data_IF_368694853349
#
_entry.id   IF_368694853349
#
_cell.length_a   1.000
_cell.length_b   1.000
_cell.length_c   1.000
_cell.angle_alpha   90.00
_cell.angle_beta   90.00
_cell.angle_gamma   90.00
#
_symmetry.space_group_name_H-M   'P 1'
#
loop_
_entity.id
_entity.type
_entity.pdbx_description
1 polymer ?
#
# COMPACT_ATOMS: atom_id res chain seq x y z
N UNK A 1 18.46 35.15 18.13
CA UNK A 1 16.81 35.20 17.54
C UNK A 1 16.50 35.03 19.04
N UNK A 2 15.91 36.38 19.77
CA UNK A 2 14.90 36.16 21.43
C UNK A 2 13.61 35.31 21.12
N UNK A 3 13.45 34.11 21.77
CA UNK A 3 11.65 33.84 22.15
C UNK A 3 11.06 35.09 21.72
N UNK A 4 9.88 35.27 21.05
CA UNK A 4 8.70 36.00 21.30
C UNK A 4 8.42 35.91 22.83
N UNK A 5 8.14 37.06 23.85
CA UNK A 5 7.81 37.25 24.86
C UNK A 5 6.10 36.34 24.93
N UNK A 6 5.38 36.29 24.26
CA UNK A 6 4.07 35.72 24.08
C UNK A 6 4.33 34.11 24.16
N UNK A 7 5.55 33.32 23.74
CA UNK A 7 5.89 32.15 23.19
C UNK A 7 6.13 31.99 24.82
N UNK A 8 6.82 32.69 25.68
CA UNK A 8 7.29 32.57 27.40
C UNK A 8 6.30 32.19 27.96
N UNK A 9 5.23 32.77 27.80
CA UNK A 9 4.01 32.93 28.62
C UNK A 9 3.24 31.18 28.23
N UNK A 10 3.41 30.73 27.57
CA UNK A 10 2.44 29.70 27.06
C UNK A 10 3.22 28.16 27.41
N UNK A 11 4.86 28.41 27.67
CA UNK A 11 5.59 27.27 28.03
C UNK A 11 5.26 26.90 29.40
N UNK A 12 4.84 25.80 29.76
CA UNK A 12 4.38 25.33 30.90
C UNK A 12 2.64 25.12 31.38
N UNK A 13 1.58 25.96 29.95
CA UNK A 13 0.33 25.92 30.11
C UNK A 13 -0.18 24.83 29.31
N UNK A 14 -1.07 24.26 30.20
CA UNK A 14 -1.91 23.04 29.24
C UNK A 14 -2.56 23.28 27.85
N UNK A 15 -2.96 24.68 27.89
CA UNK A 15 -3.85 24.78 27.03
C UNK A 15 -2.81 25.79 26.27
N UNK A 16 -2.12 26.36 26.12
CA UNK A 16 -1.03 27.51 25.24
C UNK A 16 -1.98 28.30 24.52
N UNK A 17 -3.05 28.91 25.73
CA UNK A 17 -3.91 30.08 25.13
C UNK A 17 -5.05 29.61 24.08
N UNK A 18 -5.29 28.24 24.29
CA UNK A 18 -5.92 28.06 23.38
C UNK A 18 -7.43 27.64 24.01
N UNK A 19 -7.44 28.10 25.48
CA UNK A 19 -9.26 28.01 25.80
C UNK A 19 -9.25 26.86 26.30
N UNK A 20 -10.26 26.02 26.64
CA UNK A 20 -10.63 25.42 27.12
C UNK A 20 -10.03 23.21 25.94
N UNK A 21 -9.46 22.80 27.09
CA UNK A 21 -8.95 21.68 25.90
C UNK A 21 -9.55 20.79 25.32
N UNK A 22 -11.46 20.71 25.41
CA UNK A 22 -12.35 20.10 24.18
C UNK A 22 -12.16 20.89 23.43
N UNK A 23 -12.03 22.50 22.98
CA UNK A 23 -12.06 23.23 22.00
C UNK A 23 -11.16 22.58 20.69
N UNK A 24 -9.95 21.82 21.32
CA UNK A 24 -8.23 21.77 20.42
C UNK A 24 -8.28 20.38 19.51
N UNK A 25 -9.59 19.68 20.29
CA UNK A 25 -9.70 18.48 19.65
C UNK A 25 -10.25 18.04 18.43
N UNK A 26 -11.83 18.87 18.31
CA UNK A 26 -12.38 18.90 16.95
C UNK A 26 -11.52 19.79 15.56
N UNK A 27 -10.52 20.28 15.68
CA UNK A 27 -10.29 21.58 15.11
C UNK A 27 -11.18 22.60 14.31
N UNK A 28 -12.38 22.58 15.12
CA UNK A 28 -13.11 24.08 14.45
C UNK A 28 -12.28 24.96 14.09
N UNK A 29 -11.85 25.88 15.33
CA UNK A 29 -11.18 27.29 15.23
C UNK A 29 -10.21 27.28 14.00
N UNK A 30 -9.66 26.13 13.32
CA UNK A 30 -8.54 26.15 12.29
C UNK A 30 -9.21 25.73 11.23
N UNK A 31 -10.59 25.91 11.49
CA UNK A 31 -11.11 25.20 9.64
C UNK A 31 -11.18 24.01 9.64
N UNK A 32 -11.38 23.01 10.59
CA UNK A 32 -10.92 21.79 10.25
C UNK A 32 -10.21 20.76 10.06
N UNK A 33 -9.98 19.39 9.86
CA UNK A 33 -9.30 18.52 9.19
C UNK A 33 -9.23 17.85 8.22
N UNK A 34 -8.33 17.14 7.52
CA UNK A 34 -8.51 16.79 6.15
C UNK A 34 -8.90 17.62 5.15
N UNK A 35 -9.99 17.24 4.37
CA UNK A 35 -11.00 17.58 3.80
C UNK A 35 -12.22 18.20 4.31
N UNK A 36 -12.00 18.97 5.53
CA UNK A 36 -13.03 19.37 5.45
C UNK A 36 -13.03 20.52 4.92
N UNK A 37 -14.53 21.61 5.34
CA UNK A 37 -15.04 22.44 4.44
C UNK A 37 -14.75 22.57 3.15
N UNK A 38 -14.70 21.05 2.37
CA UNK A 38 -14.36 21.16 0.56
C UNK A 38 -15.73 22.32 -0.15
N UNK A 39 -17.05 21.85 0.60
CA UNK A 39 -18.16 22.62 -0.01
C UNK A 39 -18.30 23.92 0.36
N UNK A 40 -17.44 24.83 1.09
CA UNK A 40 -17.62 25.65 1.75
C UNK A 40 -16.60 26.67 1.77
N UNK A 41 -15.59 27.24 2.92
CA UNK A 41 -14.50 27.49 3.14
C UNK A 41 -13.62 27.45 2.23
N UNK A 42 -13.07 25.67 2.00
CA UNK A 42 -11.89 25.19 1.33
C UNK A 42 -12.69 24.77 -0.02
N UNK A 43 -13.46 25.86 -0.85
CA UNK A 43 -14.28 25.14 -2.01
C UNK A 43 -13.18 25.53 -3.17
N UNK A 44 -12.46 26.83 -3.81
CA UNK A 44 -11.74 26.96 -4.73
C UNK A 44 -10.23 26.35 -4.48
N UNK A 45 -9.93 25.74 -3.45
CA UNK A 45 -8.83 24.68 -3.19
C UNK A 45 -9.30 23.30 -3.91
N UNK A 46 -10.40 22.81 -3.55
CA UNK A 46 -10.90 21.58 -4.22
C UNK A 46 -11.10 21.31 -5.53
N UNK A 47 -11.42 22.67 -5.83
CA UNK A 47 -11.28 23.32 -7.50
C UNK A 47 -10.60 22.76 -8.43
N UNK A 48 -9.41 23.58 -7.59
CA UNK A 48 -7.85 23.94 -8.00
C UNK A 48 -7.35 22.17 -7.81
N UNK A 49 -7.45 21.33 -7.25
CA UNK A 49 -7.29 20.35 -7.44
C UNK A 49 -8.07 19.07 -8.33
N UNK A 50 -9.07 19.43 -9.12
CA UNK A 50 -9.90 18.64 -9.65
C UNK A 50 -10.51 17.55 -8.50
N UNK A 51 -10.80 17.91 -7.46
CA UNK A 51 -11.41 16.98 -6.85
C UNK A 51 -13.15 17.01 -6.61
N UNK A 52 -14.18 16.23 -7.20
CA UNK A 52 -15.29 15.91 -7.18
C UNK A 52 -15.51 15.50 -5.54
N UNK A 53 -17.07 15.91 -5.69
CA UNK A 53 -17.79 15.78 -4.40
C UNK A 53 -18.84 14.39 -4.20
N UNK A 54 -18.35 13.72 -3.26
CA UNK A 54 -18.91 12.80 -2.76
C UNK A 54 -18.32 11.33 -3.53
N UNK A 55 -19.37 9.90 -3.27
CA UNK A 55 -18.21 8.69 -3.72
C UNK A 55 -18.53 7.99 -5.13
N UNK A 56 -17.18 8.45 -5.75
CA UNK A 56 -17.84 7.57 -7.45
C UNK A 56 -18.28 6.23 -7.96
N UNK A 57 -19.19 5.96 -8.15
CA UNK A 57 -19.24 4.69 -8.40
C UNK A 57 -20.18 3.36 -7.48
N UNK A 58 -20.34 2.28 -7.24
CA UNK A 58 -21.16 1.71 -6.76
C UNK A 58 -20.33 0.37 -6.14
N UNK A 59 -20.38 0.08 -4.81
CA UNK A 59 -19.44 -0.94 -4.16
C UNK A 59 -20.24 -2.15 -4.67
N UNK A 60 -19.63 -3.29 -4.97
CA UNK A 60 -20.20 -4.74 -5.14
C UNK A 60 -20.40 -5.38 -3.86
N UNK A 61 -21.64 -6.04 -3.91
CA UNK A 61 -21.89 -6.83 -2.65
C UNK A 61 -20.91 -7.50 -1.99
N UNK A 62 -20.40 -7.65 -1.24
CA UNK A 62 -19.32 -9.24 -1.04
C UNK A 62 -19.79 -10.03 -0.83
N UNK A 63 -20.71 -10.51 -1.21
CA UNK A 63 -20.98 -12.00 -1.89
C UNK A 63 -21.06 -12.50 -3.30
N UNK A 64 -20.61 -11.01 -3.78
CA UNK A 64 -20.56 -11.52 -5.86
C UNK A 64 -19.04 -10.95 -5.62
N UNK A 65 -17.99 -9.88 -4.54
CA UNK A 65 -17.05 -9.65 -5.10
C UNK A 65 -16.11 -11.28 -4.92
N UNK A 66 -15.25 -11.53 -5.60
CA UNK A 66 -14.15 -12.64 -5.52
C UNK A 66 -13.05 -11.77 -5.02
N UNK A 67 -12.59 -12.37 -3.92
CA UNK A 67 -11.58 -12.72 -3.23
C UNK A 67 -10.85 -13.12 -3.75
N UNK A 68 -9.30 -12.66 -4.15
CA UNK A 68 -7.78 -13.29 -4.51
C UNK A 68 -7.22 -13.36 -3.84
N UNK A 69 -6.37 -14.43 -3.95
CA UNK A 69 -4.83 -14.32 -2.72
C UNK A 69 -3.87 -14.08 -3.88
N UNK A 70 -3.02 -13.07 -3.05
CA UNK A 70 -1.84 -12.68 -4.03
C UNK A 70 -0.65 -12.47 -3.51
N UNK A 71 0.54 -13.04 -3.91
CA UNK A 71 1.96 -13.05 -3.57
C UNK A 71 2.40 -12.39 -4.40
N UNK A 72 3.96 -11.52 -3.58
CA UNK A 72 4.54 -10.83 -4.34
C UNK A 72 5.65 -11.57 -4.68
N UNK A 73 6.31 -11.31 -6.12
CA UNK A 73 7.71 -12.52 -6.62
C UNK A 73 8.68 -12.03 -5.77
N UNK A 74 8.65 -10.65 -4.95
CA UNK A 74 10.07 -10.58 -4.27
C UNK A 74 9.92 -11.73 -2.69
N UNK A 75 8.87 -11.79 -2.04
CA UNK A 75 8.64 -12.92 -1.17
C UNK A 75 9.33 -13.93 -1.54
N UNK A 76 8.69 -14.66 -3.02
CA UNK A 76 9.29 -15.78 -3.61
C UNK A 76 10.93 -15.87 -3.39
N UNK A 77 11.52 -15.08 -3.96
CA UNK A 77 13.19 -14.74 -4.04
C UNK A 77 13.45 -14.88 -3.03
N UNK A 78 12.86 -14.53 -1.78
CA UNK A 78 13.18 -14.50 -0.34
C UNK A 78 13.51 -15.73 0.27
N UNK A 79 12.06 -16.23 0.37
CA UNK A 79 11.88 -17.37 0.59
C UNK A 79 11.93 -18.93 0.24
N UNK A 80 12.61 -18.31 -1.16
CA UNK A 80 12.73 -19.72 -2.34
C UNK A 80 14.04 -20.83 -1.34
N UNK A 81 14.59 -20.39 -0.57
CA UNK A 81 15.61 -21.09 -0.23
C UNK A 81 15.13 -21.99 0.96
N UNK A 82 14.19 -21.12 1.74
CA UNK A 82 13.67 -21.84 3.25
C UNK A 82 12.47 -22.58 2.59
N UNK A 83 11.32 -22.85 0.97
CA UNK A 83 10.40 -23.42 0.41
C UNK A 83 11.41 -24.74 -0.59
N UNK A 84 12.94 -24.19 -0.57
CA UNK A 84 13.25 -25.57 -1.36
C UNK A 84 13.66 -26.68 0.31
N UNK A 85 13.98 -26.28 1.46
CA UNK A 85 14.41 -26.93 2.78
C UNK A 85 13.05 -27.38 3.57
N UNK A 86 12.02 -26.70 3.32
CA UNK A 86 10.43 -27.60 3.64
C UNK A 86 10.14 -28.29 2.51
N UNK A 87 10.93 -28.92 1.16
CA UNK A 87 10.87 -29.31 -0.32
C UNK A 87 9.35 -28.94 -0.74
N UNK A 88 9.01 -28.03 -0.41
CA UNK A 88 7.80 -26.87 -1.44
C UNK A 88 8.32 -26.90 -2.78
N UNK A 89 9.78 -26.25 -2.80
CA UNK A 89 10.36 -26.03 -4.31
C UNK A 89 11.42 -27.44 -4.52
N UNK A 90 11.62 -27.14 -5.80
CA UNK A 90 12.50 -28.10 -6.32
C UNK A 90 13.73 -27.17 -7.14
N UNK A 91 14.91 -27.50 -6.77
CA UNK A 91 16.09 -26.74 -7.49
C UNK A 91 16.79 -27.96 -8.26
N UNK A 92 16.63 -27.32 -9.82
CA UNK A 92 17.36 -28.61 -10.99
C UNK A 92 18.10 -27.09 -12.36
N UNK A 93 19.25 -27.68 -12.28
CA UNK A 93 19.86 -26.90 -13.19
C UNK A 93 19.82 -25.76 -12.68
N UNK A 94 20.59 -25.13 -11.41
CA UNK A 94 20.76 -24.07 -10.67
C UNK A 94 19.34 -22.83 -10.71
N UNK A 95 18.07 -23.81 -11.62
CA UNK A 95 16.72 -23.03 -10.96
C UNK A 95 16.08 -23.63 -10.22
N UNK A 96 15.15 -22.53 -9.49
CA UNK A 96 14.16 -23.05 -8.50
C UNK A 96 12.69 -22.96 -9.09
N UNK A 97 11.98 -23.73 -8.99
CA UNK A 97 10.92 -24.21 -9.29
C UNK A 97 9.76 -24.34 -7.80
N UNK A 98 9.10 -23.17 -8.11
CA UNK A 98 8.07 -23.27 -7.00
C UNK A 98 7.17 -22.94 -7.52
N UNK A 99 5.72 -23.66 -6.80
CA UNK A 99 4.46 -23.61 -7.07
C UNK A 99 3.72 -22.61 -5.99
N UNK A 100 3.06 -21.45 -6.06
CA UNK A 100 2.65 -20.47 -5.91
C UNK A 100 1.12 -20.97 -5.22
N UNK A 101 1.56 -20.85 -4.10
CA UNK A 101 -0.38 -21.33 -3.31
C UNK A 101 -1.28 -19.87 -3.29
N UNK A 102 -1.08 -19.21 -4.02
CA UNK A 102 -1.83 -17.97 -4.44
C UNK A 102 -2.37 -17.84 -5.59
N UNK A 103 -3.72 -17.14 -6.16
CA UNK A 103 -4.31 -17.23 -7.31
C UNK A 103 -3.73 -16.23 -7.93
N UNK A 104 -2.60 -15.29 -7.43
CA UNK A 104 -2.34 -13.86 -8.58
C UNK A 104 -1.17 -13.98 -8.31
N UNK A 105 0.22 -13.75 -8.99
CA UNK A 105 1.61 -13.72 -8.64
C UNK A 105 1.56 -12.20 -8.93
N UNK A 106 1.97 -11.01 -8.09
CA UNK A 106 2.60 -9.72 -8.05
C UNK A 106 3.93 -9.38 -8.44
N UNK A 107 4.09 -8.29 -9.46
CA UNK A 107 5.68 -7.68 -9.54
C UNK A 107 6.31 -7.06 -8.24
N UNK A 108 6.18 -7.20 -7.29
CA UNK A 108 6.77 -6.04 -6.02
C UNK A 108 7.76 -7.29 -5.58
N UNK A 109 9.11 -6.08 -5.30
CA UNK A 109 9.95 -6.57 -4.54
C UNK A 109 10.88 -6.80 -5.78
N UNK A 110 12.04 -7.41 -5.08
CA UNK A 110 13.64 -7.36 -6.55
C UNK A 110 13.83 -8.63 -6.76
N UNK A 111 13.91 -9.57 -7.49
CA UNK A 111 14.31 -11.01 -8.10
C UNK A 111 15.78 -11.14 -8.44
N UNK A 112 16.30 -11.61 -7.73
CA UNK A 112 17.90 -12.11 -7.62
C UNK A 112 17.58 -13.89 -8.44
N UNK A 113 17.19 -14.41 -8.39
CA UNK A 113 17.44 -15.65 -8.48
C UNK A 113 16.61 -16.09 -9.77
N UNK A 114 16.93 -17.18 -10.77
CA UNK A 114 16.62 -17.76 -11.96
C UNK A 114 15.06 -18.31 -11.05
N UNK A 115 13.70 -17.88 -11.21
CA UNK A 115 12.37 -18.67 -10.62
C UNK A 115 11.73 -19.12 -11.71
N UNK A 116 11.32 -20.18 -11.58
CA UNK A 116 10.21 -20.39 -12.58
C UNK A 116 8.95 -20.64 -11.21
N UNK A 117 8.44 -19.97 -11.50
CA UNK A 117 6.70 -20.15 -10.39
C UNK A 117 5.64 -20.51 -11.54
N UNK A 118 4.75 -21.20 -10.89
CA UNK A 118 3.63 -21.94 -11.41
C UNK A 118 2.60 -21.29 -10.50
N UNK A 119 1.91 -20.97 -11.21
CA UNK A 119 0.58 -19.78 -10.61
C UNK A 119 -0.83 -19.97 -11.57
N UNK A 120 -1.93 -19.41 -11.27
CA UNK A 120 -3.08 -19.35 -11.89
C UNK A 120 -2.88 -18.25 -12.49
N UNK A 121 -2.52 -16.49 -12.05
CA UNK A 121 -2.32 -15.62 -13.00
C UNK A 121 -1.19 -15.13 -12.42
N UNK A 122 -0.24 -13.96 -13.59
CA UNK A 122 0.56 -13.27 -13.18
C UNK A 122 0.21 -11.82 -13.88
N UNK A 123 0.99 -10.81 -13.10
CA UNK A 123 1.05 -9.39 -13.43
C UNK A 123 1.91 -9.29 -14.88
N UNK A 124 1.52 -7.96 -15.50
CA UNK A 124 2.70 -8.15 -16.35
C UNK A 124 4.06 -7.16 -15.64
N UNK A 125 4.07 -6.90 -14.88
CA UNK A 125 5.46 -6.50 -14.30
C UNK A 125 6.05 -7.90 -13.38
N UNK A 126 4.96 -9.04 -12.94
CA UNK A 126 6.19 -9.99 -12.45
C UNK A 126 6.60 -11.24 -13.95
N UNK A 127 5.97 -10.75 -14.47
CA UNK A 127 6.71 -11.76 -15.81
C UNK A 127 7.77 -11.07 -16.43
N UNK A 128 7.76 -9.66 -16.29
CA UNK A 128 9.27 -8.92 -17.01
C UNK A 128 10.05 -9.04 -16.27
N UNK A 129 10.23 -9.23 -14.88
CA UNK A 129 11.10 -9.15 -13.73
C UNK A 129 11.61 -11.04 -13.75
N UNK A 130 10.82 -11.62 -14.10
CA UNK A 130 10.92 -13.29 -14.53
C UNK A 130 11.86 -13.77 -15.37
N UNK A 131 11.45 -13.19 -16.38
CA UNK A 131 11.81 -12.97 -17.92
C UNK A 131 13.86 -12.74 -17.83
N UNK A 132 13.63 -11.62 -17.03
CA UNK A 132 15.14 -10.56 -17.07
C UNK A 132 15.87 -11.19 -16.35
N UNK A 133 15.68 -11.69 -15.25
CA UNK A 133 16.37 -12.80 -14.51
C UNK A 133 16.95 -14.39 -14.91
N UNK A 134 16.28 -14.42 -16.21
CA UNK A 134 16.21 -16.06 -17.07
C UNK A 134 15.16 -17.25 -16.10
N UNK A 135 14.36 -16.43 -15.58
CA UNK A 135 13.36 -17.38 -14.73
C UNK A 135 12.55 -17.40 -16.09
N UNK A 136 10.95 -18.44 -15.59
CA UNK A 136 9.70 -18.47 -16.42
C UNK A 136 8.44 -18.79 -15.68
N UNK A 137 7.30 -17.67 -15.95
CA UNK A 137 6.56 -18.16 -15.47
C UNK A 137 5.38 -18.50 -16.11
N UNK A 138 4.76 -20.00 -15.20
CA UNK A 138 4.19 -20.61 -15.70
C UNK A 138 2.49 -21.20 -15.62
N UNK A 139 1.69 -20.73 -16.21
CA UNK A 139 0.60 -20.93 -15.82
C UNK A 139 -0.61 -21.98 -15.97
N UNK A 140 -1.29 -22.46 -14.25
CA UNK A 140 -1.77 -23.58 -14.19
C UNK A 140 -2.87 -23.20 -14.10
N UNK A 141 -4.31 -23.90 -14.56
CA UNK A 141 -5.48 -23.81 -14.40
C UNK A 141 -6.41 -24.59 -13.36
#
# INVERSE_FOLDING_TARGET
MGTKDKTKKFRGSRTCGGGTHKNRRGAGNRGGRGHAGGCKHHFVKELKLDRGYGDYGFKRPQKVAKEYTAIDIGILDEAADQLVDQKRAKVRTGKYYITADADRVLGAGRVTKPLIVSAKSFSKKAIAKLESVGGKAKIVE
#
